data_IF_348407078954
#
_entry.id   IF_348407078954
#
_cell.length_a   1.000
_cell.length_b   1.000
_cell.length_c   1.000
_cell.angle_alpha   90.00
_cell.angle_beta   90.00
_cell.angle_gamma   90.00
#
_symmetry.space_group_name_H-M   'P 1'
#
loop_
_entity.id
_entity.type
_entity.pdbx_description
1 polymer ?
#
# COMPACT_ATOMS: atom_id res chain seq x y z
N UNK A 1 -12.81 14.16 -17.81
CA UNK A 1 -11.94 14.77 -17.38
C UNK A 1 -11.57 13.79 -16.28
N UNK A 2 -9.54 13.79 -16.68
CA UNK A 2 -8.91 12.26 -16.13
C UNK A 2 -8.58 12.43 -14.59
N UNK A 3 -9.02 11.87 -13.80
CA UNK A 3 -8.89 11.89 -12.53
C UNK A 3 -7.63 11.87 -12.40
N UNK A 4 -6.99 13.17 -11.51
CA UNK A 4 -6.05 13.18 -10.34
C UNK A 4 -5.96 12.33 -9.65
N UNK A 5 -4.21 12.05 -9.12
CA UNK A 5 -4.11 11.08 -8.17
C UNK A 5 -3.65 12.11 -6.94
N UNK A 6 -4.45 11.98 -5.66
CA UNK A 6 -4.03 12.25 -4.56
C UNK A 6 -2.39 13.42 -4.63
N UNK A 7 -2.19 14.22 -4.48
CA UNK A 7 -0.96 14.90 -4.47
C UNK A 7 -0.27 14.12 -3.11
N UNK A 8 -0.90 13.96 -1.71
CA UNK A 8 -0.53 13.77 -0.83
C UNK A 8 -0.03 12.24 -0.92
N UNK A 9 -0.79 11.69 -1.86
CA UNK A 9 -0.53 10.18 -2.13
C UNK A 9 0.60 10.09 -2.74
N UNK A 10 0.83 10.87 -4.15
CA UNK A 10 1.86 11.32 -4.48
C UNK A 10 3.39 11.84 -4.03
N UNK A 11 3.27 12.13 -2.57
CA UNK A 11 4.67 12.63 -1.75
C UNK A 11 4.94 12.04 -0.99
N UNK A 12 4.40 10.33 -0.80
CA UNK A 12 4.99 9.22 -0.07
C UNK A 12 6.14 8.26 -0.97
N UNK A 13 6.98 7.99 -0.07
CA UNK A 13 8.43 7.53 -0.55
C UNK A 13 8.17 6.21 -1.66
N UNK A 14 7.08 6.14 -2.46
CA UNK A 14 6.66 4.60 -3.15
C UNK A 14 7.95 4.52 -3.51
N UNK A 15 8.84 5.11 -4.39
CA UNK A 15 9.67 4.72 -5.27
C UNK A 15 10.98 4.32 -4.61
N UNK A 16 11.28 4.89 -3.72
CA UNK A 16 11.83 4.16 -2.51
C UNK A 16 12.33 3.62 -1.82
N UNK A 17 10.41 2.88 -1.70
CA UNK A 17 10.37 1.65 -0.92
C UNK A 17 10.36 0.59 -1.80
N UNK A 18 10.02 0.93 -2.72
CA UNK A 18 9.64 0.11 -4.29
C UNK A 18 11.49 -0.63 -4.18
N UNK A 19 12.15 0.49 -4.52
CA UNK A 19 13.51 0.23 -5.32
C UNK A 19 14.69 -0.64 -4.28
N UNK A 20 14.14 -0.30 -3.04
CA UNK A 20 15.06 -1.46 -1.64
C UNK A 20 13.70 -2.53 -1.91
N UNK A 21 12.94 -3.21 -1.89
CA UNK A 21 12.09 -4.07 -1.74
C UNK A 21 12.52 -4.42 -2.93
N UNK A 22 12.13 -4.47 -4.39
CA UNK A 22 12.56 -4.80 -5.29
C UNK A 22 14.26 -5.30 -5.56
N UNK A 23 15.05 -4.65 -5.35
CA UNK A 23 16.48 -4.60 -5.07
C UNK A 23 16.70 -5.87 -4.41
N UNK A 24 15.74 -6.00 -2.83
CA UNK A 24 16.48 -7.48 -2.04
C UNK A 24 15.75 -8.08 -2.75
N UNK A 25 14.75 -8.31 -3.24
CA UNK A 25 14.05 -9.75 -3.62
C UNK A 25 14.90 -10.34 -4.90
N UNK A 26 15.25 -9.10 -5.77
CA UNK A 26 16.45 -9.65 -6.63
C UNK A 26 17.46 -10.24 -6.46
N UNK A 27 18.33 -9.62 -5.48
CA UNK A 27 19.48 -9.96 -4.93
C UNK A 27 19.19 -11.31 -4.02
N UNK A 28 17.89 -11.62 -3.38
CA UNK A 28 17.96 -12.91 -3.22
C UNK A 28 17.25 -14.24 -4.40
N UNK A 29 17.36 -13.72 -5.57
CA UNK A 29 17.41 -14.82 -6.68
C UNK A 29 15.46 -15.13 -7.15
N UNK A 30 14.69 -14.15 -7.14
CA UNK A 30 13.45 -13.97 -6.87
C UNK A 30 13.50 -13.75 -8.59
N UNK A 31 12.69 -14.76 -9.15
CA UNK A 31 12.76 -14.31 -10.80
C UNK A 31 11.48 -13.59 -11.09
N UNK A 32 10.68 -13.54 -10.12
CA UNK A 32 9.25 -12.14 -10.75
C UNK A 32 9.44 -11.86 -8.76
N UNK A 33 9.11 -10.10 -9.42
CA UNK A 33 9.36 -9.08 -7.81
C UNK A 33 8.14 -7.90 -8.36
N UNK A 34 7.17 -8.15 -7.23
CA UNK A 34 6.13 -6.79 -7.33
C UNK A 34 6.00 -6.39 -5.95
N UNK A 35 5.92 -5.07 -5.94
CA UNK A 35 5.87 -4.12 -5.30
C UNK A 35 4.55 -3.20 -4.53
N UNK A 36 3.45 -3.28 -3.87
CA UNK A 36 2.50 -2.35 -3.93
C UNK A 36 2.55 -1.39 -2.94
N UNK A 37 2.54 -0.07 -2.98
CA UNK A 37 2.40 0.73 -1.97
C UNK A 37 1.12 1.22 -1.77
N UNK A 38 -0.25 1.16 -0.62
CA UNK A 38 -1.34 1.02 -1.18
C UNK A 38 -2.00 2.72 0.04
N UNK A 39 -2.64 3.42 0.33
CA UNK A 39 -3.56 4.26 1.06
C UNK A 39 -5.29 3.96 0.62
N UNK A 40 -5.58 3.79 2.31
CA UNK A 40 -7.32 3.00 1.47
C UNK A 40 -7.65 4.54 2.82
N UNK A 41 -8.87 5.26 2.31
CA UNK A 41 -9.45 6.06 2.99
C UNK A 41 -10.79 5.52 3.31
N UNK A 42 -11.81 5.77 4.20
CA UNK A 42 -13.15 4.56 4.61
C UNK A 42 -13.74 6.39 5.13
N UNK A 43 -15.19 6.32 4.67
CA UNK A 43 -15.91 6.76 5.59
C UNK A 43 -17.23 6.57 5.65
N UNK A 44 -17.84 6.29 6.92
CA UNK A 44 -19.19 6.12 7.16
C UNK A 44 -20.03 6.94 7.92
N UNK A 45 -20.85 7.16 7.15
CA UNK A 45 -21.97 8.08 7.92
C UNK A 45 -23.59 7.38 8.21
N UNK A 46 -23.73 7.43 9.67
CA UNK A 46 -25.01 6.88 10.37
C UNK A 46 -26.05 7.88 10.18
N UNK A 47 -27.21 7.46 9.88
CA UNK A 47 -28.36 7.89 9.80
C UNK A 47 -29.33 7.47 10.92
N UNK A 48 -30.15 8.08 11.40
CA UNK A 48 -31.38 7.45 12.44
C UNK A 48 -32.05 8.66 12.35
N UNK A 49 -34.05 8.23 11.98
CA UNK A 49 -34.89 8.42 11.48
C UNK A 49 -34.67 9.92 10.74
N UNK A 50 -33.85 9.01 9.68
CA UNK A 50 -33.23 10.22 7.89
C UNK A 50 -32.43 11.37 8.77
N UNK A 51 -31.69 11.36 9.97
CA UNK A 51 -31.37 12.47 10.13
C UNK A 51 -29.93 12.24 10.66
N UNK A 52 -28.87 12.67 10.24
CA UNK A 52 -27.10 12.41 10.86
C UNK A 52 -26.88 12.08 12.10
N UNK A 53 -26.42 11.06 12.63
CA UNK A 53 -26.73 10.61 13.67
C UNK A 53 -24.96 10.11 14.63
N UNK A 54 -24.49 10.22 13.44
CA UNK A 54 -22.57 9.88 13.61
C UNK A 54 -22.05 10.11 12.46
N UNK A 55 -20.61 9.89 12.07
CA UNK A 55 -19.93 10.02 10.97
C UNK A 55 -18.18 9.24 11.34
N UNK A 56 -17.86 8.78 11.01
CA UNK A 56 -16.37 7.77 11.32
C UNK A 56 -15.67 7.92 9.59
N UNK A 57 -14.69 8.26 9.83
CA UNK A 57 -13.52 7.98 8.57
C UNK A 57 -12.35 7.36 9.23
N UNK A 58 -11.38 6.60 8.35
CA UNK A 58 -10.21 5.54 8.83
C UNK A 58 -9.26 5.78 7.83
N UNK A 59 -8.20 6.02 8.00
CA UNK A 59 -7.28 5.46 6.85
C UNK A 59 -6.35 4.60 7.15
N UNK A 60 -6.19 3.75 6.15
CA UNK A 60 -5.19 2.82 6.14
C UNK A 60 -4.11 2.86 4.96
N UNK A 61 -2.87 2.88 6.04
CA UNK A 61 -1.73 3.09 4.75
C UNK A 61 -0.78 1.98 5.40
N UNK A 62 0.12 1.28 4.02
CA UNK A 62 0.91 0.07 3.87
C UNK A 62 1.50 -0.24 2.52
N UNK A 63 2.30 -1.40 2.90
CA UNK A 63 2.78 -1.35 1.43
C UNK A 63 2.87 -3.37 1.61
N UNK A 64 3.04 -3.76 0.24
CA UNK A 64 3.48 -5.73 0.09
C UNK A 64 4.55 -5.48 -0.81
N UNK A 65 5.02 -6.95 -0.82
CA UNK A 65 6.28 -7.57 -1.78
C UNK A 65 5.54 -8.52 -1.81
N UNK A 66 5.43 -9.10 -3.21
CA UNK A 66 5.51 -10.31 -3.57
C UNK A 66 6.27 -10.97 -4.53
N UNK A 67 6.74 -11.77 -4.12
CA UNK A 67 7.84 -13.00 -5.14
C UNK A 67 7.21 -13.94 -5.57
N UNK A 68 8.34 -14.57 -7.03
CA UNK A 68 8.30 -15.91 -7.08
C UNK A 68 9.69 -16.91 -6.51
N UNK A 69 9.87 -17.17 -5.89
CA UNK A 69 11.69 -18.06 -5.88
C UNK A 69 11.14 -19.51 -5.82
N UNK A 70 12.15 -19.85 -6.96
CA UNK A 70 12.06 -21.31 -7.26
C UNK A 70 10.53 -22.16 -7.48
N UNK A 71 9.56 -21.29 -8.65
CA UNK A 71 8.25 -21.66 -8.75
C UNK A 71 7.95 -21.37 -7.51
N UNK A 72 7.64 -21.01 -6.63
CA UNK A 72 6.87 -20.60 -5.37
C UNK A 72 6.80 -19.73 -5.16
N UNK A 73 5.36 -18.87 -4.70
CA UNK A 73 4.84 -17.63 -4.17
C UNK A 73 5.47 -17.28 -3.06
N UNK A 74 5.67 -16.44 -2.70
CA UNK A 74 6.13 -16.03 -1.11
C UNK A 74 5.61 -14.45 -1.18
N UNK A 75 4.96 -13.73 -0.45
CA UNK A 75 4.43 -12.39 0.18
C UNK A 75 4.86 -11.86 1.68
N UNK A 76 5.22 -10.86 1.52
CA UNK A 76 5.21 -10.03 3.00
C UNK A 76 4.48 -8.75 2.80
N UNK A 77 4.25 -7.99 4.05
CA UNK A 77 3.65 -6.61 4.04
C UNK A 77 4.09 -6.18 5.40
N UNK A 78 3.71 -4.42 5.31
CA UNK A 78 3.87 -3.67 6.54
C UNK A 78 3.57 -2.09 6.41
N UNK A 79 3.20 -1.45 7.94
CA UNK A 79 2.30 -0.34 8.01
C UNK A 79 3.73 0.72 8.24
N UNK A 80 4.59 0.48 8.66
CA UNK A 80 5.73 0.87 8.98
C UNK A 80 6.57 1.47 7.73
N UNK A 81 7.00 2.87 7.07
CA UNK A 81 6.97 2.98 5.38
C UNK A 81 8.97 3.38 6.06
N UNK A 82 9.58 1.73 6.05
CA UNK A 82 11.05 1.83 6.34
C UNK A 82 11.97 1.34 4.94
N UNK A 83 12.78 1.72 4.52
CA UNK A 83 13.67 0.64 3.49
C UNK A 83 14.13 -0.19 4.38
N UNK A 84 14.52 -0.53 5.37
CA UNK A 84 14.88 -1.67 6.06
C UNK A 84 14.24 -2.53 5.98
N UNK A 85 14.24 -3.31 5.10
CA UNK A 85 13.65 -4.71 4.77
C UNK A 85 14.62 -5.89 5.03
#
# INVERSE_FOLDING_TARGET
MPHEVDQSFLALPSRALADAALARARALGATHADFRLERVRSASWRLRDARPAGASDSTDLGYAVRVVHGGAWGFASGVDLTMDA
#
